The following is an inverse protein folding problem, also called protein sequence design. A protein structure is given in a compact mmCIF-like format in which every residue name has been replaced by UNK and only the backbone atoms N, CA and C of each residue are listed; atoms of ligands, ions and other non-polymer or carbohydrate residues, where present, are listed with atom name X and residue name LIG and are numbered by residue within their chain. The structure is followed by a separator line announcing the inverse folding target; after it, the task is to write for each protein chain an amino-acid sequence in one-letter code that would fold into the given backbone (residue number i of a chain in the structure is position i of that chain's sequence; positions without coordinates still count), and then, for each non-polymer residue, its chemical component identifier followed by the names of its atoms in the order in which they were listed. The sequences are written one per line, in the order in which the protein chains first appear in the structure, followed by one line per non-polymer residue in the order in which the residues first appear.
data_IF_575616410988
#
_entry.id   IF_575616410988
#
_cell.length_a   1.000
_cell.length_b   1.000
_cell.length_c   1.000
_cell.angle_alpha   90.00
_cell.angle_beta   90.00
_cell.angle_gamma   90.00
#
_symmetry.space_group_name_H-M   'P 1'
#
loop_
_entity.id
_entity.type
_entity.pdbx_description
1 polymer ?
#
# COMPACT_ATOMS: atom_id res chain seq x y z
N UNK A 1 -8.57 5.46 16.59
CA UNK A 1 -9.91 4.74 16.09
C UNK A 1 -10.79 6.01 16.76
N UNK A 2 -11.58 6.83 15.47
CA UNK A 2 -12.07 7.97 15.82
C UNK A 2 -13.56 7.40 14.81
N UNK A 3 -14.50 7.94 15.66
CA UNK A 3 -16.09 7.75 14.81
C UNK A 3 -16.08 9.00 13.60
N UNK A 4 -15.19 10.04 13.59
CA UNK A 4 -15.10 10.54 12.20
C UNK A 4 -14.46 10.14 11.18
N UNK A 5 -13.95 9.81 11.59
CA UNK A 5 -12.63 9.29 10.63
C UNK A 5 -12.71 7.91 10.13
N UNK A 6 -12.96 6.85 10.95
CA UNK A 6 -13.53 5.41 10.47
C UNK A 6 -14.74 5.19 11.29
N UNK A 7 -16.03 5.41 10.56
CA UNK A 7 -17.35 5.33 11.43
C UNK A 7 -17.86 3.60 11.56
N UNK A 8 -17.49 2.82 10.54
CA UNK A 8 -17.58 1.54 10.10
C UNK A 8 -17.17 1.13 10.83
N UNK A 9 -15.90 1.12 11.28
CA UNK A 9 -14.80 0.36 12.07
C UNK A 9 -14.99 0.63 13.60
N UNK A 10 -15.27 1.99 13.63
CA UNK A 10 -15.51 2.43 14.75
C UNK A 10 -17.25 1.70 15.84
N UNK A 11 -17.98 1.45 15.21
CA UNK A 11 -19.06 0.94 15.39
C UNK A 11 -18.85 -0.51 15.41
N UNK A 12 -18.06 -1.20 14.93
CA UNK A 12 -17.42 -2.60 14.95
C UNK A 12 -17.17 -3.00 16.35
N UNK A 13 -16.37 -2.17 16.22
CA UNK A 13 -15.30 -2.49 17.51
C UNK A 13 -16.22 -1.64 19.05
N UNK A 14 -17.12 -0.99 18.68
CA UNK A 14 -18.24 -0.41 20.16
C UNK A 14 -19.34 -1.46 20.30
N UNK A 15 -19.68 -2.26 19.63
CA UNK A 15 -20.59 -3.24 19.63
C UNK A 15 -21.09 -4.11 21.04
N UNK A 16 -22.06 -4.49 21.67
CA UNK A 16 -21.52 -5.46 22.42
C UNK A 16 -20.95 -6.75 22.52
N UNK A 17 -20.94 -7.23 21.60
CA UNK A 17 -20.52 -8.29 21.39
C UNK A 17 -18.59 -7.99 20.30
N UNK A 18 -18.36 -6.86 20.55
CA UNK A 18 -16.96 -6.79 19.95
C UNK A 18 -15.91 -7.15 21.38
N UNK A 19 -14.89 -7.04 21.21
CA UNK A 19 -13.86 -7.55 21.64
C UNK A 19 -12.80 -6.58 21.76
N UNK A 20 -12.21 -5.97 22.86
CA UNK A 20 -11.42 -5.24 22.76
C UNK A 20 -9.83 -6.31 23.03
N UNK A 21 -8.43 -6.06 22.81
CA UNK A 21 -7.19 -6.22 22.77
C UNK A 21 -6.38 -5.64 22.81
N UNK A 22 -5.64 -5.33 24.53
CA UNK A 22 -4.68 -4.02 24.80
C UNK A 22 -4.77 -2.72 24.50
N UNK A 23 -6.49 -2.33 24.90
CA UNK A 23 -6.57 -1.26 24.55
C UNK A 23 -7.38 -0.68 25.90
N UNK A 24 -7.18 0.60 26.40
CA UNK A 24 -7.27 1.43 27.99
C UNK A 24 -8.72 1.91 27.80
N UNK A 25 -8.98 1.30 29.03
CA UNK A 25 -10.16 1.31 29.33
C UNK A 25 -10.62 1.89 30.96
N UNK A 26 -11.07 2.99 30.80
CA UNK A 26 -10.95 3.61 32.40
C UNK A 26 -12.31 2.81 33.11
N UNK A 27 -12.38 3.67 34.41
CA UNK A 27 -13.03 2.91 35.56
C UNK A 27 -14.76 2.89 35.38
N UNK A 28 -14.96 4.43 34.57
CA UNK A 28 -16.38 4.04 34.02
C UNK A 28 -16.96 3.36 33.19
N UNK A 29 -15.69 2.47 32.30
CA UNK A 29 -16.01 1.92 31.17
C UNK A 29 -15.86 2.09 29.64
N UNK A 30 -15.21 3.31 29.68
CA UNK A 30 -15.21 4.83 28.48
C UNK A 30 -14.18 3.69 28.25
N UNK A 31 -13.89 3.89 26.89
CA UNK A 31 -12.71 3.20 26.14
C UNK A 31 -11.75 4.18 25.24
N UNK A 32 -10.40 4.50 25.62
CA UNK A 32 -10.09 5.53 25.03
C UNK A 32 -8.84 4.93 23.71
N UNK A 33 -9.32 4.84 22.49
CA UNK A 33 -8.24 4.57 21.26
C UNK A 33 -7.04 5.03 21.19
N UNK A 34 -6.68 6.40 21.69
CA UNK A 34 -5.90 6.60 21.35
C UNK A 34 -4.68 6.78 22.59
N UNK A 35 -5.03 6.08 23.96
CA UNK A 35 -3.88 5.82 24.74
C UNK A 35 -3.12 4.37 24.17
N UNK A 36 -1.87 4.29 23.99
CA UNK A 36 -1.01 3.76 23.99
C UNK A 36 -0.57 3.15 25.08
N UNK A 37 -0.48 3.34 26.07
CA UNK A 37 0.24 2.53 27.40
C UNK A 37 0.36 1.06 27.81
N UNK A 38 -0.56 0.49 26.87
CA UNK A 38 -0.08 -0.68 26.58
C UNK A 38 0.48 -0.98 25.64
N UNK A 39 0.47 -0.69 24.50
CA UNK A 39 0.42 -0.74 23.53
C UNK A 39 0.12 0.06 21.93
N UNK A 40 1.18 0.40 21.09
CA UNK A 40 0.54 0.59 20.12
C UNK A 40 0.14 0.21 19.01
N UNK A 41 -0.45 -1.30 19.55
CA UNK A 41 -1.09 -2.32 18.69
C UNK A 41 -2.24 -2.67 19.03
N UNK A 42 -2.94 -2.14 19.62
CA UNK A 42 -4.37 -2.26 20.09
C UNK A 42 -5.41 -2.67 18.82
N UNK A 43 -6.07 -4.06 19.35
CA UNK A 43 -6.90 -4.26 18.75
C UNK A 43 -8.35 -4.93 18.65
N UNK A 44 -9.29 -4.66 17.82
CA UNK A 44 -10.44 -5.12 18.35
C UNK A 44 -11.31 -6.43 17.19
N UNK A 45 -12.26 -7.13 17.76
CA UNK A 45 -12.73 -8.20 16.79
C UNK A 45 -13.92 -7.94 17.20
N UNK A 46 -15.02 -8.55 16.22
CA UNK A 46 -16.03 -8.19 15.76
C UNK A 46 -16.34 -9.19 15.52
N UNK A 47 -17.64 -9.94 15.12
CA UNK A 47 -18.80 -10.35 14.01
C UNK A 47 -18.66 -9.21 12.40
N UNK A 48 -18.67 -9.87 11.16
CA UNK A 48 -18.76 -9.10 10.05
C UNK A 48 -20.41 -8.20 9.86
N UNK A 49 -21.04 -9.21 11.03
CA UNK A 49 -22.58 -8.45 10.84
C UNK A 49 -22.60 -7.06 11.54
N UNK A 50 -21.76 -6.93 12.20
CA UNK A 50 -21.74 -5.63 12.74
C UNK A 50 -21.42 -4.58 11.85
N UNK A 51 -21.16 -4.81 10.76
CA UNK A 51 -20.24 -3.09 10.07
C UNK A 51 -21.31 -3.80 8.62
N UNK A 52 -21.57 -2.47 7.80
CA UNK A 52 -22.31 -2.55 7.05
C UNK A 52 -21.12 -3.60 5.54
N UNK A 53 -21.81 -4.55 5.48
CA UNK A 53 -21.09 -5.37 4.07
C UNK A 53 -21.88 -5.76 3.36
N UNK A 54 -20.92 -6.37 2.13
CA UNK A 54 -21.73 -6.96 1.32
C UNK A 54 -21.79 -8.72 1.67
N UNK A 55 -22.62 -9.76 1.07
CA UNK A 55 -22.75 -10.91 1.21
C UNK A 55 -21.20 -11.80 0.54
N UNK A 56 -20.92 -12.11 1.69
CA UNK A 56 -19.16 -12.75 0.93
C UNK A 56 -19.61 -14.35 0.01
N UNK A 57 -20.77 -14.82 0.23
CA UNK A 57 -20.92 -15.91 -0.92
C UNK A 57 -21.74 -15.81 -2.36
N UNK A 58 -21.27 -14.38 -2.64
CA UNK A 58 -21.85 -14.35 -4.21
C UNK A 58 -20.82 -13.31 -4.75
N UNK A 59 -19.78 -12.70 -4.52
CA UNK A 59 -18.80 -11.30 -4.87
C UNK A 59 -18.24 -11.83 -6.16
N UNK A 60 -19.05 -10.72 -7.09
CA UNK A 60 -17.78 -11.00 -8.59
C UNK A 60 -16.86 -11.44 -8.57
N UNK A 61 -16.22 -12.05 -9.55
CA UNK A 61 -14.83 -11.50 -9.94
C UNK A 61 -14.18 -10.36 -9.64
N UNK A 62 -13.04 -10.44 -9.41
CA UNK A 62 -12.49 -9.26 -8.94
C UNK A 62 -11.69 -8.68 -10.19
N UNK A 63 -12.14 -7.32 -10.04
CA UNK A 63 -11.54 -6.27 -11.06
C UNK A 63 -10.48 -5.39 -11.03
N UNK A 64 -10.45 -4.77 -9.58
CA UNK A 64 -8.67 -4.40 -9.37
C UNK A 64 -8.37 -5.12 -8.25
N UNK A 65 -7.08 -5.27 -8.17
CA UNK A 65 -5.97 -5.32 -7.28
C UNK A 65 -5.18 -4.16 -6.62
N UNK A 66 -5.09 -3.73 -5.14
CA UNK A 66 -4.83 -2.28 -4.62
C UNK A 66 -3.18 -3.02 -4.07
N UNK A 67 -2.23 -2.77 -4.69
CA UNK A 67 -1.20 -3.03 -3.85
C UNK A 67 -0.77 -1.68 -3.01
N UNK A 68 -1.03 -1.40 -1.65
CA UNK A 68 -0.26 -0.52 -0.36
C UNK A 68 0.91 -1.06 -0.03
N UNK A 69 1.90 0.13 -0.61
CA UNK A 69 3.09 0.35 -0.58
C UNK A 69 3.01 1.73 0.24
N UNK A 70 3.85 1.60 1.98
CA UNK A 70 3.86 3.07 2.20
C UNK A 70 5.37 2.98 2.26
N UNK A 71 5.69 3.78 1.70
CA UNK A 71 6.93 4.76 1.25
C UNK A 71 7.08 5.88 1.23
N UNK A 72 8.28 6.62 1.29
CA UNK A 72 8.63 7.91 1.25
C UNK A 72 9.03 9.27 0.29
N UNK A 73 9.71 7.77 -0.52
CA UNK A 73 10.57 8.70 -1.60
C UNK A 73 10.09 8.69 -3.53
N UNK A 74 10.55 7.98 -4.09
CA UNK A 74 10.02 7.85 -5.65
C UNK A 74 8.94 7.46 -5.90
N UNK A 75 8.54 7.39 -5.14
CA UNK A 75 6.64 6.18 -5.22
C UNK A 75 5.79 7.00 -4.91
N UNK A 76 5.11 7.23 -6.57
CA UNK A 76 4.18 8.47 -6.91
C UNK A 76 2.61 7.71 -5.58
N UNK A 77 1.97 8.91 -5.34
CA UNK A 77 0.39 8.56 -4.62
C UNK A 77 -0.07 7.24 -5.49
N UNK A 78 0.12 7.08 -6.34
CA UNK A 78 -0.96 6.29 -7.27
C UNK A 78 -0.20 5.67 -8.34
N UNK A 79 0.22 4.88 -8.96
CA UNK A 79 0.27 4.09 -10.21
C UNK A 79 -0.58 2.88 -10.44
N UNK A 80 -0.46 2.58 -12.08
CA UNK A 80 -1.34 1.69 -12.64
C UNK A 80 0.13 0.70 -13.04
N UNK A 81 -0.11 -0.72 -12.25
CA UNK A 81 0.75 -1.56 -13.04
C UNK A 81 0.52 -2.31 -14.64
N UNK A 82 1.61 -2.81 -15.26
CA UNK A 82 1.55 -3.22 -16.20
C UNK A 82 1.17 -4.97 -15.87
N UNK A 83 0.39 -5.44 -16.91
CA UNK A 83 0.44 -6.69 -15.99
C UNK A 83 1.01 -7.53 -15.89
N UNK A 84 2.73 -7.52 -16.39
CA UNK A 84 3.36 -8.24 -16.52
C UNK A 84 4.25 -7.86 -14.79
N UNK A 85 3.98 -6.74 -14.49
CA UNK A 85 4.63 -5.72 -13.75
C UNK A 85 3.92 -6.30 -12.34
N UNK A 86 2.94 -7.02 -12.58
CA UNK A 86 1.17 -6.94 -11.33
C UNK A 86 2.23 -7.75 -10.12
N UNK A 87 2.63 -9.29 -10.80
CA UNK A 87 3.73 -10.24 -9.93
C UNK A 87 4.90 -9.61 -9.60
N UNK A 88 5.43 -9.16 -10.10
CA UNK A 88 6.71 -8.55 -9.54
C UNK A 88 6.49 -7.42 -7.85
N UNK A 89 5.58 -6.30 -8.54
CA UNK A 89 5.39 -5.58 -7.48
C UNK A 89 4.66 -6.25 -6.04
N UNK A 90 4.15 -7.75 -6.25
CA UNK A 90 3.50 -8.41 -4.79
C UNK A 90 4.71 -8.96 -4.56
N UNK A 91 5.96 -9.38 -5.48
CA UNK A 91 6.44 -10.45 -4.90
C UNK A 91 7.92 -9.43 -4.22
N UNK A 92 7.87 -7.91 -4.34
CA UNK A 92 8.70 -6.85 -4.45
C UNK A 92 8.22 -6.63 -2.84
N UNK A 93 6.89 -6.81 -2.59
CA UNK A 93 6.22 -6.34 -1.34
C UNK A 93 6.44 -4.71 0.22
N UNK A 94 7.16 -4.27 -1.08
CA UNK A 94 7.82 -3.16 -0.44
C UNK A 94 6.39 -1.94 0.42
N UNK A 95 7.54 -2.47 1.45
CA UNK A 95 6.29 -1.63 2.88
C UNK A 95 7.25 -0.70 4.25
N UNK A 96 6.55 0.13 5.15
CA UNK A 96 7.26 0.37 5.69
C UNK A 96 6.56 -0.75 7.33
N UNK A 97 7.78 -1.42 7.94
CA UNK A 97 7.37 -2.08 9.28
C UNK A 97 6.70 -1.20 10.28
N UNK A 98 5.41 -2.27 10.47
CA UNK A 98 5.11 -1.55 11.69
C UNK A 98 5.06 -2.08 12.73
N UNK A 99 4.39 -1.33 14.03
CA UNK A 99 4.41 -1.40 15.37
C UNK A 99 4.17 -2.89 15.74
N UNK A 100 3.44 -3.64 14.92
CA UNK A 100 2.46 -5.05 15.17
C UNK A 100 4.13 -6.06 14.24
N UNK A 101 4.76 -5.51 13.85
CA UNK A 101 5.53 -6.40 13.09
C UNK A 101 6.85 -6.34 14.30
N UNK A 102 6.81 -5.77 15.77
CA UNK A 102 7.36 -5.68 16.65
C UNK A 102 8.56 -4.63 16.80
N UNK A 103 9.05 -4.39 17.48
CA UNK A 103 10.21 -3.53 17.77
C UNK A 103 11.51 -3.26 16.70
N UNK A 104 11.63 -4.44 16.40
CA UNK A 104 12.68 -4.75 15.04
C UNK A 104 12.83 -4.21 14.21
N UNK A 105 11.26 -4.11 13.61
CA UNK A 105 11.02 -4.12 12.20
C UNK A 105 10.14 -2.84 12.13
N UNK A 106 9.45 -2.27 13.13
CA UNK A 106 8.60 -0.70 13.23
C UNK A 106 9.21 0.22 12.92
N UNK A 107 9.40 1.16 11.48
CA UNK A 107 9.96 1.95 11.04
C UNK A 107 10.96 1.73 9.83
N UNK A 108 11.04 0.58 9.94
CA UNK A 108 12.14 0.24 8.75
C UNK A 108 11.37 0.01 7.57
N UNK A 109 11.82 0.18 6.30
CA UNK A 109 11.89 -0.15 5.15
C UNK A 109 12.29 -1.35 4.72
N UNK A 110 10.72 -2.16 4.64
CA UNK A 110 10.74 -3.76 4.23
C UNK A 110 10.63 -4.33 2.91
N UNK A 111 11.07 -5.33 2.54
CA UNK A 111 10.53 -6.10 1.45
C UNK A 111 10.10 -7.67 1.59
N UNK A 112 8.50 -7.75 1.78
CA UNK A 112 8.34 -8.94 2.26
C UNK A 112 6.85 -9.36 1.43
N UNK A 113 7.44 -10.72 0.80
CA UNK A 113 6.55 -11.39 -0.21
C UNK A 113 4.99 -11.23 -0.10
N UNK A 114 3.85 -10.69 -0.75
CA UNK A 114 2.68 -10.38 0.03
C UNK A 114 1.87 -11.03 1.00
N UNK A 115 1.67 -12.53 0.98
CA UNK A 115 1.14 -13.01 1.91
C UNK A 115 2.50 -13.89 3.06
N UNK A 116 3.33 -13.56 3.17
CA UNK A 116 4.25 -13.46 4.30
C UNK A 116 4.23 -12.73 5.25
N UNK A 117 3.99 -12.90 6.58
CA UNK A 117 4.62 -14.43 7.13
C UNK A 117 3.83 -15.44 7.36
N UNK A 118 3.14 -15.67 6.79
CA UNK A 118 1.62 -16.89 6.48
C UNK A 118 2.16 -17.56 5.48
N UNK A 119 3.44 -17.23 4.23
CA UNK A 119 3.60 -18.31 3.65
C UNK A 119 4.43 -19.42 3.74
N UNK A 120 4.45 -20.88 3.84
CA UNK A 120 5.37 -21.79 4.47
C UNK A 120 6.11 -23.08 3.68
N UNK A 121 6.13 -22.49 2.16
CA UNK A 121 6.48 -22.91 1.31
C UNK A 121 7.84 -21.98 0.71
N UNK A 122 8.13 -22.41 -0.71
CA UNK A 122 9.01 -21.59 -1.69
C UNK A 122 8.30 -20.29 -1.65
N UNK A 123 8.37 -18.88 -1.58
CA UNK A 123 8.32 -17.70 -1.67
C UNK A 123 7.90 -17.81 -3.33
N UNK A 124 8.85 -17.87 -4.20
CA UNK A 124 8.42 -18.35 -5.95
C UNK A 124 7.22 -18.63 -5.81
N UNK A 125 6.92 -19.09 -5.40
CA UNK A 125 5.75 -19.84 -5.69
C UNK A 125 4.11 -18.89 -5.73
N UNK A 126 4.51 -18.05 -5.05
CA UNK A 126 3.41 -17.02 -4.75
C UNK A 126 3.35 -16.35 -5.80
N UNK A 127 4.53 -15.74 -6.20
CA UNK A 127 4.70 -14.83 -7.55
C UNK A 127 3.70 -15.53 -9.01
N UNK A 128 4.63 -17.30 -8.93
CA UNK A 128 4.39 -17.50 -10.34
C UNK A 128 2.91 -17.74 -10.31
N UNK A 129 2.52 -18.30 -9.12
CA UNK A 129 0.83 -18.61 -8.93
C UNK A 129 -0.45 -17.26 -9.43
N UNK A 130 0.56 -16.34 -8.88
CA UNK A 130 -0.46 -14.76 -9.27
C UNK A 130 -0.11 -14.46 -11.04
N UNK A 131 0.77 -15.44 -11.07
CA UNK A 131 0.54 -14.78 -13.14
C UNK A 131 0.21 -15.78 -13.59
N UNK A 132 0.10 -17.36 -13.20
CA UNK A 132 -0.92 -18.29 -13.62
C UNK A 132 -2.60 -17.57 -13.53
N UNK A 133 -3.08 -16.93 -12.12
CA UNK A 133 -3.89 -16.63 -11.73
C UNK A 133 -4.39 -15.39 -12.84
N UNK A 134 -3.18 -14.30 -13.08
CA UNK A 134 -3.63 -13.09 -14.12
C UNK A 134 -4.14 -13.81 -15.58
N UNK A 135 -3.31 -14.95 -15.60
CA UNK A 135 -4.19 -15.78 -17.36
C UNK A 135 -5.24 -16.08 -17.45
N UNK A 136 -6.23 -15.97 -16.27
CA UNK A 136 -7.22 -16.29 -16.03
C UNK A 136 -8.45 -15.16 -15.86
N UNK A 137 -7.76 -14.01 -15.51
CA UNK A 137 -8.38 -12.97 -15.24
C UNK A 137 -8.26 -11.86 -15.67
N UNK A 138 -8.17 -11.59 -16.80
CA UNK A 138 -7.61 -10.50 -18.85
C UNK A 138 -7.81 -9.14 -17.83
N UNK A 139 -9.55 -9.33 -17.02
CA UNK A 139 -9.53 -7.72 -16.86
C UNK A 139 -9.29 -7.19 -15.66
N UNK A 140 -8.61 -8.07 -14.49
CA UNK A 140 -7.36 -7.36 -13.39
C UNK A 140 -6.66 -6.49 -13.93
N UNK A 141 -7.57 -5.14 -13.34
CA UNK A 141 -6.04 -4.49 -13.31
C UNK A 141 -5.62 -4.34 -11.79
N UNK A 142 -4.41 -3.86 -11.65
CA UNK A 142 -3.64 -3.46 -10.46
C UNK A 142 -2.68 -2.28 -10.22
N UNK A 143 -3.10 -1.09 -9.02
CA UNK A 143 -2.29 -0.32 -8.75
C UNK A 143 -1.65 -0.47 -7.26
N UNK A 144 -1.07 0.26 -7.58
CA UNK A 144 0.09 0.39 -6.34
C UNK A 144 -0.19 1.92 -5.94
N UNK A 145 -0.84 1.67 -4.60
CA UNK A 145 -0.84 3.10 -3.58
C UNK A 145 0.28 3.42 -2.38
N UNK A 146 0.76 4.36 -2.77
CA UNK A 146 1.78 4.97 -1.44
C UNK A 146 0.98 5.90 -0.99
N UNK A 147 0.92 5.30 0.53
CA UNK A 147 0.24 5.56 1.37
C UNK A 147 1.15 6.28 2.52
N UNK A 148 2.22 6.44 2.46
CA UNK A 148 3.33 6.99 3.34
C UNK A 148 3.39 8.52 2.57
N UNK A 149 4.40 9.25 2.09
CA UNK A 149 5.10 10.58 1.60
C UNK A 149 5.68 10.29 0.17
N UNK A 150 5.81 11.13 -0.54
CA UNK A 150 6.71 11.82 -1.56
C UNK A 150 7.57 12.83 -1.51
N UNK A 151 8.69 12.20 -2.00
CA UNK A 151 9.86 13.25 -1.89
C UNK A 151 10.79 13.38 -0.50
N UNK A 152 10.27 12.28 0.17
CA UNK A 152 11.22 12.21 1.13
C UNK A 152 10.65 11.52 2.51
N UNK A 153 11.38 11.76 3.74
CA UNK A 153 10.65 11.48 5.13
C UNK A 153 10.18 12.40 5.83
N UNK A 154 9.68 12.24 6.97
CA UNK A 154 8.42 13.05 8.02
C UNK A 154 9.60 14.57 8.38
N UNK A 155 10.67 14.24 8.47
CA UNK A 155 11.68 15.00 9.02
C UNK A 155 12.26 15.92 8.14
N UNK A 156 12.10 15.59 6.67
CA UNK A 156 12.79 15.71 5.52
C UNK A 156 11.67 17.14 5.18
N UNK A 157 12.69 18.63 4.60
CA UNK A 157 12.27 19.98 3.91
C UNK A 157 11.27 18.84 3.11
N UNK A 158 10.15 19.56 2.63
CA UNK A 158 9.86 19.16 1.06
C UNK A 158 8.87 17.97 0.62
N UNK A 159 8.85 17.30 1.35
CA UNK A 159 8.45 16.17 1.87
C UNK A 159 6.65 15.81 1.84
N UNK A 160 5.99 15.20 1.01
CA UNK A 160 4.56 15.77 0.73
C UNK A 160 3.69 14.03 1.21
N UNK A 161 2.66 14.28 2.20
CA UNK A 161 2.22 13.59 2.76
C UNK A 161 1.04 12.82 1.74
N UNK A 162 0.89 11.71 1.44
CA UNK A 162 -0.61 11.00 0.96
C UNK A 162 -1.20 10.86 1.73
N UNK A 163 -2.60 11.78 2.48
CA UNK A 163 -3.23 11.97 3.06
C UNK A 163 -4.54 10.58 2.78
N UNK A 164 -5.24 10.62 3.70
CA UNK A 164 -6.39 9.29 3.23
C UNK A 164 -7.34 9.93 2.29
N UNK A 165 -7.82 11.28 2.63
CA UNK A 165 -8.60 12.39 1.27
C UNK A 165 -7.84 11.59 -0.26
N UNK A 166 -6.66 11.87 -0.26
CA UNK A 166 -5.92 11.73 -1.13
C UNK A 166 -6.21 10.32 -1.77
N UNK A 167 -5.70 8.95 -1.15
CA UNK A 167 -5.81 7.66 -1.04
C UNK A 167 -7.62 7.38 -1.85
N UNK A 168 -8.39 8.19 -1.14
CA UNK A 168 -9.81 7.96 -1.22
C UNK A 168 -10.52 8.36 -2.45
N UNK A 169 -9.67 9.56 -2.86
CA UNK A 169 -9.60 10.40 -4.32
C UNK A 169 -9.09 8.85 -4.91
N UNK A 170 -7.89 9.06 -5.61
CA UNK A 170 -7.67 7.43 -5.50
C UNK A 170 -8.02 6.30 -6.43
N UNK A 171 -8.74 5.86 -4.87
CA UNK A 171 -9.56 4.82 -5.16
C UNK A 171 -10.94 5.27 -5.82
N UNK A 172 -11.31 5.89 -5.80
CA UNK A 172 -12.69 6.75 -6.46
C UNK A 172 -12.07 7.01 -7.82
N UNK A 173 -11.19 7.61 -7.98
CA UNK A 173 -11.03 7.46 -10.02
C UNK A 173 -11.00 6.54 -10.19
N UNK A 174 -10.14 5.26 -9.79
CA UNK A 174 -10.03 4.10 -10.29
C UNK A 174 -11.28 2.94 -10.69
N UNK A 175 -12.17 3.13 -9.54
CA UNK A 175 -13.40 2.41 -9.60
C UNK A 175 -14.42 3.21 -10.69
N UNK A 176 -13.90 4.68 -10.54
CA UNK A 176 -14.94 5.28 -11.84
C UNK A 176 -14.11 5.69 -13.22
N UNK A 177 -13.19 5.12 -13.58
CA UNK A 177 -12.26 5.39 -14.64
C UNK A 177 -11.97 6.83 -15.27
N UNK A 178 -11.66 7.98 -13.73
CA UNK A 178 -11.83 9.05 -14.73
C UNK A 178 -10.24 9.70 -14.24
N UNK A 179 -8.89 8.56 -13.66
CA UNK A 179 -7.74 9.32 -13.82
C UNK A 179 -6.94 9.29 -15.15
N UNK A 180 -6.06 10.58 -15.53
CA UNK A 180 -5.37 10.41 -16.70
C UNK A 180 -4.20 9.76 -16.61
N UNK A 181 -4.08 9.21 -17.27
CA UNK A 181 -2.69 8.30 -16.72
C UNK A 181 -1.29 8.73 -18.21
N UNK A 182 -0.03 8.59 -17.65
CA UNK A 182 1.36 9.34 -18.25
C UNK A 182 1.78 7.77 -18.19
N UNK A 183 2.80 7.45 -18.94
CA UNK A 183 4.00 6.18 -18.52
C UNK A 183 5.24 6.88 -17.98
N UNK A 184 5.65 6.31 -16.94
CA UNK A 184 6.82 6.39 -15.92
C UNK A 184 7.96 6.52 -16.77
N UNK A 185 8.55 7.14 -17.46
CA UNK A 185 10.24 6.45 -18.19
C UNK A 185 10.91 5.57 -16.81
N UNK A 186 10.89 5.73 -15.83
CA UNK A 186 11.80 5.54 -15.22
C UNK A 186 11.54 4.18 -14.62
N UNK A 187 10.36 3.58 -14.59
CA UNK A 187 9.95 2.37 -13.71
C UNK A 187 9.36 1.41 -14.88
N UNK A 188 8.40 2.13 -15.79
CA UNK A 188 7.74 1.82 -16.71
C UNK A 188 6.09 1.53 -16.70
N UNK A 189 5.54 1.68 -15.42
CA UNK A 189 4.42 1.55 -14.90
C UNK A 189 3.50 2.91 -15.06
N UNK A 190 2.15 3.40 -15.00
CA UNK A 190 1.63 4.36 -15.49
C UNK A 190 1.74 5.51 -14.06
N UNK A 191 1.73 6.53 -13.83
CA UNK A 191 1.78 7.10 -13.03
C UNK A 191 0.57 8.58 -13.18
N UNK A 192 -0.42 8.89 -12.27
CA UNK A 192 -1.73 9.35 -12.46
C UNK A 192 -1.34 10.76 -13.42
N UNK A 193 -1.20 11.24 -14.12
CA UNK A 193 -1.74 12.70 -14.77
C UNK A 193 -2.17 13.89 -14.37
N UNK A 194 -3.35 13.20 -13.86
CA UNK A 194 -4.54 13.78 -12.66
C UNK A 194 -5.28 13.11 -12.53
N UNK A 195 -6.11 12.98 -10.93
CA UNK A 195 -6.87 12.78 -10.38
C UNK A 195 -7.79 13.80 -9.96
N UNK A 196 -9.05 13.42 -9.75
CA UNK A 196 -10.06 14.55 -9.38
C UNK A 196 -10.04 14.18 -8.13
N UNK A 197 -10.32 15.46 -7.35
CA UNK A 197 -9.71 15.76 -6.16
C UNK A 197 -8.08 15.11 -5.43
N UNK A 198 -7.32 15.24 -5.95
CA UNK A 198 -6.12 15.40 -5.87
C UNK A 198 -5.27 16.29 -6.68
N UNK A 199 -5.34 17.66 -6.52
CA UNK A 199 -5.13 18.72 -7.04
C UNK A 199 -3.44 19.18 -7.02
N UNK A 200 -2.60 18.51 -6.20
CA UNK A 200 -0.92 18.51 -5.78
C UNK A 200 -0.34 17.45 -7.34
N UNK A 201 0.36 18.22 -7.96
CA UNK A 201 0.77 16.84 -9.19
C UNK A 201 1.76 16.56 -8.46
N UNK A 202 2.46 17.14 -7.96
CA UNK A 202 3.74 16.58 -7.31
C UNK A 202 3.72 15.14 -6.65
N UNK A 203 2.50 14.87 -6.08
CA UNK A 203 2.17 14.02 -4.84
C UNK A 203 1.74 12.88 -6.25
N UNK A 204 1.50 12.73 -7.16
CA UNK A 204 1.36 12.04 -8.74
C UNK A 204 2.69 12.03 -9.65
N UNK A 205 3.11 12.75 -9.64
CA UNK A 205 4.05 12.91 -10.77
C UNK A 205 5.73 13.03 -9.98
N UNK A 206 6.00 12.28 -8.94
CA UNK A 206 7.62 12.45 -8.19
C UNK A 206 8.60 13.20 -8.40
N UNK A 207 9.08 13.25 -9.61
CA UNK A 207 10.26 13.73 -10.79
C UNK A 207 9.62 15.20 -10.44
N UNK A 208 8.83 15.81 -10.60
CA UNK A 208 8.51 17.18 -10.74
C UNK A 208 8.90 17.84 -9.26
N UNK A 209 8.58 16.96 -8.16
CA UNK A 209 9.11 17.10 -6.82
C UNK A 209 9.82 17.90 -6.58
N UNK A 210 10.69 16.80 -6.86
CA UNK A 210 12.60 17.28 -6.60
C UNK A 210 13.00 17.61 -7.83
N UNK A 211 12.75 18.21 -9.05
CA UNK A 211 13.26 19.15 -9.83
C UNK A 211 12.45 20.16 -9.11
N UNK A 212 11.31 20.65 -8.67
CA UNK A 212 11.29 21.80 -8.17
C UNK A 212 11.79 21.79 -6.73
N UNK A 213 12.45 21.18 -6.31
CA UNK A 213 13.45 21.80 -5.20
C UNK A 213 14.88 21.46 -5.27
N UNK A 214 15.35 21.38 -6.65
CA UNK A 214 16.45 21.55 -7.33
C UNK A 214 17.37 20.12 -6.64
N UNK A 215 16.48 19.52 -6.66
CA UNK A 215 17.14 17.72 -5.77
C UNK A 215 17.30 16.61 -7.18
N UNK A 216 17.05 17.07 -8.19
CA UNK A 216 16.65 16.26 -9.76
C UNK A 216 18.21 15.37 -9.41
N UNK A 217 19.19 15.14 -9.22
CA UNK A 217 20.26 14.36 -9.31
C UNK A 217 19.77 13.36 -7.89
N UNK A 218 19.33 13.66 -6.82
CA UNK A 218 19.20 12.91 -5.84
C UNK A 218 17.91 11.57 -6.35
N UNK A 219 17.24 12.44 -7.23
CA UNK A 219 15.83 11.55 -7.88
C UNK A 219 16.61 10.71 -8.45
N UNK A 220 17.43 10.79 -9.85
CA UNK A 220 18.62 9.95 -10.39
C UNK A 220 19.02 8.70 -9.31
N UNK A 221 19.88 9.35 -8.78
CA UNK A 221 20.63 8.01 -7.91
C UNK A 221 19.35 7.19 -7.05
N UNK A 222 18.54 7.71 -6.69
CA UNK A 222 17.30 6.88 -6.41
C UNK A 222 16.70 5.74 -7.17
N UNK A 223 16.32 6.56 -8.19
CA UNK A 223 15.57 5.84 -9.31
C UNK A 223 16.45 5.02 -9.75
N UNK A 224 17.58 4.71 -9.53
CA UNK A 224 18.76 4.12 -10.34
C UNK A 224 19.22 2.74 -9.56
N UNK A 225 19.26 3.32 -8.01
CA UNK A 225 19.04 2.22 -6.65
C UNK A 225 18.04 1.58 -6.53
N UNK A 226 17.02 1.84 -6.69
CA UNK A 226 15.76 1.48 -6.54
C UNK A 226 15.32 -0.20 -7.70
N UNK A 227 16.01 0.29 -8.63
CA UNK A 227 15.56 -0.75 -10.24
C UNK A 227 16.99 -1.69 -9.31
N UNK A 228 18.17 -1.33 -9.05
CA UNK A 228 19.26 -2.17 -8.84
C UNK A 228 18.74 -2.98 -7.55
N UNK A 229 18.09 -2.33 -6.50
CA UNK A 229 18.09 -3.18 -5.21
C UNK A 229 16.75 -4.21 -5.66
N UNK A 230 15.88 -3.70 -6.00
CA UNK A 230 14.88 -4.42 -6.48
C UNK A 230 15.10 -5.63 -7.43
N UNK A 231 15.77 -5.60 -8.48
CA UNK A 231 16.04 -6.35 -9.13
C UNK A 231 16.99 -7.51 -8.25
N UNK A 232 17.82 -7.25 -7.53
CA UNK A 232 18.62 -7.75 -6.66
C UNK A 232 17.83 -8.60 -5.90
N UNK A 233 16.82 -8.22 -5.08
CA UNK A 233 16.36 -8.96 -4.02
C UNK A 233 15.36 -9.85 -5.00
N UNK A 234 14.28 -9.47 -5.92
CA UNK A 234 13.63 -10.60 -6.92
C UNK A 234 14.37 -11.67 -7.23
N UNK A 235 16.22 -11.46 -7.69
CA UNK A 235 16.83 -12.87 -8.06
C UNK A 235 17.03 -13.54 -6.99
N UNK A 236 16.77 -13.44 -5.52
CA UNK A 236 17.59 -14.28 -4.31
C UNK A 236 16.03 -15.37 -4.69
N UNK A 237 14.99 -15.54 -5.31
CA UNK A 237 14.10 -16.47 -5.40
C UNK A 237 14.51 -17.70 -6.19
N UNK A 238 14.61 -18.82 -5.76
CA UNK A 238 14.65 -19.77 -6.86
C UNK A 238 13.63 -20.11 -7.54
N UNK A 239 13.59 -20.44 -8.81
CA UNK A 239 12.65 -20.81 -9.14
C UNK A 239 11.13 -19.46 -9.08
N UNK A 240 11.73 -18.66 -9.25
CA UNK A 240 10.59 -17.33 -9.60
C UNK A 240 10.45 -17.06 -11.32
N UNK A 241 9.73 -17.24 -11.95
CA UNK A 241 9.35 -17.03 -13.53
C UNK A 241 10.82 -15.90 -13.78
N UNK A 242 11.08 -15.94 -14.40
CA UNK A 242 12.05 -14.51 -15.43
C UNK A 242 11.22 -13.65 -15.65
N UNK A 243 9.94 -13.68 -16.37
CA UNK A 243 9.39 -12.49 -16.30
C UNK A 243 8.97 -11.36 -15.40
N UNK A 244 8.87 -11.96 -14.22
CA UNK A 244 8.84 -11.59 -12.42
C UNK A 244 10.01 -10.88 -12.39
N UNK A 245 10.85 -11.74 -12.02
CA UNK A 245 12.40 -11.06 -11.85
C UNK A 245 13.31 -10.15 -12.92
N UNK A 246 12.22 -9.29 -13.88
CA UNK A 246 13.03 -8.40 -14.49
C UNK A 246 11.96 -7.35 -14.22
N UNK A 247 12.74 -6.02 -13.97
CA UNK A 247 12.35 -4.58 -13.94
C UNK A 247 12.35 -3.85 -14.87
#
# INVERSE_FOLDING_TARGET
LDPNDEPTIYYGTTHPSGWLENVSVDSEGRVDFFDTTHTANGRSTFPLANIPHRDPAGLPQARYLLILNRNDNVVPAVARLTRDQIATYFMLGETRGTSAGGAAEQGKNLRVPGTNPFFFTNDALQGNRLLELLQTMPDLQAFLLNTGRVGGGEEGDGSKNVSISHSAAAVAGIVGGTIEWVVDPDFGYEVAAAVPGVDDLDLLQPVRLYEAQDRSEEYKTLVERFQEERSAYLARFPGLAPSIARL
#
